data_IF_898935089963
#
_entry.id   IF_898935089963
#
_cell.length_a   1.000
_cell.length_b   1.000
_cell.length_c   1.000
_cell.angle_alpha   90.00
_cell.angle_beta   90.00
_cell.angle_gamma   90.00
#
_symmetry.space_group_name_H-M   'P 1'
#
loop_
_entity.id
_entity.type
_entity.pdbx_description
1 polymer ?
#
# COMPACT_ATOMS: atom_id res chain seq x y z
N UNK A 1 6.34 8.74 37.71
CA UNK A 1 6.49 7.80 36.70
C UNK A 1 5.18 8.01 35.41
N UNK A 2 5.16 8.92 34.77
CA UNK A 2 4.60 9.40 33.93
C UNK A 2 5.09 10.59 32.52
N UNK A 3 5.98 10.16 32.05
CA UNK A 3 6.35 10.98 30.84
C UNK A 3 6.59 10.14 29.37
N UNK A 4 7.16 8.65 29.52
CA UNK A 4 7.66 7.81 28.53
C UNK A 4 6.17 7.28 27.36
N UNK A 5 4.95 7.71 28.38
CA UNK A 5 3.62 7.61 27.22
C UNK A 5 3.46 8.40 26.75
N UNK A 6 3.69 10.12 27.09
CA UNK A 6 3.36 10.74 25.91
C UNK A 6 4.69 10.65 24.37
N UNK A 7 5.78 10.44 24.95
CA UNK A 7 6.81 10.77 24.09
C UNK A 7 6.54 9.38 22.80
N UNK A 8 5.62 8.36 23.18
CA UNK A 8 5.81 6.83 22.22
C UNK A 8 4.55 7.29 21.79
N UNK A 9 3.53 8.19 21.92
CA UNK A 9 2.38 8.46 21.16
C UNK A 9 2.90 9.35 20.29
N UNK A 10 4.01 10.50 20.39
CA UNK A 10 4.13 11.88 19.73
C UNK A 10 4.95 10.86 18.40
N UNK A 11 5.42 10.16 18.76
CA UNK A 11 6.86 9.00 17.92
C UNK A 11 5.99 8.02 17.33
N UNK A 12 4.85 7.68 17.27
CA UNK A 12 4.20 6.70 16.52
C UNK A 12 3.22 7.56 15.17
N UNK A 13 2.58 8.97 15.90
CA UNK A 13 2.53 10.15 15.13
C UNK A 13 2.93 10.52 14.09
N UNK A 14 4.01 10.89 14.15
CA UNK A 14 5.58 11.66 13.33
C UNK A 14 5.79 10.08 12.51
N UNK A 15 5.52 8.79 12.87
CA UNK A 15 6.30 7.97 11.72
C UNK A 15 4.77 7.34 10.86
N UNK A 16 3.45 7.51 11.13
CA UNK A 16 2.24 7.94 10.58
C UNK A 16 2.47 8.78 9.25
N UNK A 17 2.07 10.26 10.34
CA UNK A 17 2.47 11.08 9.05
C UNK A 17 3.42 11.10 8.33
N UNK A 18 4.76 10.38 8.41
CA UNK A 18 5.66 9.85 7.35
C UNK A 18 5.09 8.88 6.33
N UNK A 19 4.44 8.00 6.50
CA UNK A 19 4.00 6.95 6.01
C UNK A 19 2.63 7.28 4.55
N UNK A 20 2.53 8.17 5.72
CA UNK A 20 0.98 9.26 4.44
C UNK A 20 1.78 9.98 3.30
N UNK A 21 2.74 10.73 3.77
CA UNK A 21 3.56 12.33 3.11
C UNK A 21 4.12 10.53 2.00
N UNK A 22 4.93 9.58 2.23
CA UNK A 22 5.60 8.91 1.49
C UNK A 22 4.41 8.18 0.27
N UNK A 23 3.36 7.75 0.99
CA UNK A 23 2.17 7.34 -0.01
C UNK A 23 1.73 8.35 -1.01
N UNK A 24 1.65 9.13 -0.51
CA UNK A 24 1.14 10.47 -1.47
C UNK A 24 2.28 10.84 -2.36
N UNK A 25 3.84 10.91 -2.14
CA UNK A 25 4.64 11.44 -3.18
C UNK A 25 4.85 10.37 -3.98
N UNK A 26 4.67 9.04 -3.72
CA UNK A 26 4.96 7.90 -4.45
C UNK A 26 3.87 7.87 -5.39
N UNK A 27 2.50 8.13 -5.59
CA UNK A 27 1.08 8.20 -6.36
C UNK A 27 1.29 9.69 -7.21
N UNK A 28 1.90 10.48 -6.29
CA UNK A 28 2.70 12.00 -6.92
C UNK A 28 3.40 11.66 -8.46
N UNK A 29 4.79 11.10 -7.77
CA UNK A 29 5.58 10.46 -8.59
C UNK A 29 5.01 9.33 -9.88
N UNK A 30 4.24 8.62 -9.53
CA UNK A 30 3.82 7.44 -10.37
C UNK A 30 3.02 8.57 -11.74
N UNK A 31 1.92 9.69 -11.00
CA UNK A 31 1.14 10.01 -12.27
C UNK A 31 2.16 11.24 -13.15
N UNK A 32 3.03 11.97 -12.48
CA UNK A 32 3.64 12.87 -13.25
C UNK A 32 5.13 12.18 -14.17
N UNK A 33 5.10 10.84 -13.75
CA UNK A 33 6.39 9.90 -14.54
C UNK A 33 5.28 9.83 -15.96
N UNK A 34 4.25 9.07 -15.20
CA UNK A 34 2.93 8.43 -16.48
C UNK A 34 2.06 10.16 -17.52
N UNK A 35 2.45 10.82 -17.25
CA UNK A 35 2.10 12.51 -17.53
C UNK A 35 3.53 12.74 -18.65
N UNK A 36 4.73 12.99 -17.83
CA UNK A 36 5.98 13.64 -18.63
C UNK A 36 6.27 12.25 -19.76
N UNK A 37 6.21 10.71 -19.65
CA UNK A 37 6.34 9.74 -20.49
C UNK A 37 5.79 9.39 -21.54
N UNK A 38 4.27 8.92 -21.07
CA UNK A 38 3.34 8.46 -21.67
C UNK A 38 1.87 9.09 -22.09
N UNK A 39 1.61 10.45 -21.77
CA UNK A 39 0.87 11.07 -22.36
C UNK A 39 1.05 12.59 -22.66
N UNK A 40 0.69 12.55 -23.89
CA UNK A 40 0.89 13.74 -24.78
C UNK A 40 0.49 14.95 -23.52
N UNK A 41 0.88 16.50 -23.68
CA UNK A 41 0.69 17.58 -22.98
C UNK A 41 -0.77 18.11 -22.99
N UNK A 42 -1.65 18.58 -22.24
CA UNK A 42 -2.87 18.99 -22.51
C UNK A 42 -4.09 17.94 -22.93
N UNK A 43 -3.78 16.95 -22.73
CA UNK A 43 -4.62 15.46 -22.65
C UNK A 43 -5.73 15.84 -20.85
N UNK A 44 -6.91 15.03 -21.30
CA UNK A 44 -7.79 15.54 -20.07
C UNK A 44 -7.77 13.86 -19.33
N UNK A 45 -6.80 13.09 -19.73
CA UNK A 45 -6.50 11.92 -18.93
C UNK A 45 -5.30 11.20 -19.09
N UNK A 46 -4.36 10.79 -17.93
CA UNK A 46 -3.14 10.12 -17.85
C UNK A 46 -3.52 8.96 -19.11
N UNK A 47 -2.63 8.58 -19.85
CA UNK A 47 -2.90 7.27 -20.51
C UNK A 47 -1.62 6.48 -19.58
N UNK A 48 -1.90 5.41 -19.85
CA UNK A 48 -0.75 3.86 -19.59
C UNK A 48 -0.79 3.89 -18.00
N UNK A 49 -2.09 4.34 -17.39
CA UNK A 49 -1.72 4.13 -15.99
C UNK A 49 -2.68 2.43 -15.76
N UNK A 50 -1.46 1.84 -15.42
CA UNK A 50 -1.46 -0.03 -15.24
C UNK A 50 -1.48 0.34 -13.77
N UNK A 51 -2.35 -1.06 -12.97
CA UNK A 51 -1.93 -1.56 -11.66
C UNK A 51 -0.69 -1.97 -11.03
N UNK A 52 0.52 -2.38 -12.03
CA UNK A 52 1.86 -2.55 -11.75
C UNK A 52 2.20 -1.29 -10.96
N UNK A 53 1.79 0.01 -11.70
CA UNK A 53 2.64 1.04 -10.86
C UNK A 53 2.18 1.13 -9.48
N UNK A 54 1.59 0.45 -8.88
CA UNK A 54 0.89 0.88 -7.77
C UNK A 54 1.50 0.05 -6.48
N UNK A 55 2.04 -1.20 -7.21
CA UNK A 55 3.07 -1.76 -6.01
C UNK A 55 3.38 -1.57 -4.94
N UNK A 56 4.29 -0.42 -5.44
CA UNK A 56 5.27 0.21 -3.91
C UNK A 56 4.27 0.73 -3.06
N UNK A 57 3.07 1.02 -3.62
CA UNK A 57 1.95 2.01 -2.56
C UNK A 57 1.28 0.51 -1.62
N UNK A 58 1.08 -0.22 -2.55
CA UNK A 58 0.50 -1.33 -1.91
C UNK A 58 1.20 -1.94 -0.55
N UNK A 59 2.53 -2.18 -0.99
CA UNK A 59 3.85 -2.61 -0.13
C UNK A 59 4.07 -1.74 1.14
N UNK A 60 3.65 -0.17 1.28
CA UNK A 60 3.40 0.40 2.19
C UNK A 60 2.47 0.71 3.14
N UNK A 61 1.56 0.55 2.56
CA UNK A 61 0.01 0.41 3.10
C UNK A 61 0.17 -1.07 3.96
N UNK A 62 0.58 -1.91 3.58
CA UNK A 62 0.61 -3.36 4.02
C UNK A 62 2.11 -3.45 5.38
N UNK A 63 2.86 -1.99 5.57
CA UNK A 63 3.57 -1.79 6.72
C UNK A 63 2.77 -1.33 7.30
N UNK A 64 1.72 -0.38 7.29
CA UNK A 64 0.97 0.32 8.29
C UNK A 64 0.35 -0.58 9.91
N UNK A 65 -0.07 -1.47 9.70
CA UNK A 65 -0.36 -1.77 10.69
C UNK A 65 0.80 -2.61 11.79
N UNK A 66 1.85 -2.38 11.60
CA UNK A 66 3.30 -2.92 11.74
C UNK A 66 3.78 -1.87 12.35
N UNK A 67 4.13 -0.44 11.88
CA UNK A 67 4.01 0.53 12.68
C UNK A 67 2.91 1.60 13.38
N UNK A 68 1.21 0.66 13.55
CA UNK A 68 0.36 1.24 14.18
C UNK A 68 0.61 0.53 15.28
N UNK A 69 0.92 -0.47 15.32
CA UNK A 69 0.96 -1.33 16.80
C UNK A 69 1.91 -0.63 17.98
N UNK A 70 0.93 -0.21 18.54
CA UNK A 70 1.91 0.16 19.67
C UNK A 70 2.23 -1.09 20.76
N UNK A 71 3.26 -1.09 21.30
CA UNK A 71 3.93 -2.62 21.80
C UNK A 71 3.18 -2.38 23.05
N UNK A 72 1.78 -2.37 23.81
CA UNK A 72 1.12 -2.58 24.85
C UNK A 72 -0.06 -3.62 25.08
N UNK A 73 -0.18 -4.23 23.18
CA UNK A 73 -1.24 -4.80 23.73
C UNK A 73 -1.03 -6.84 23.34
N UNK A 74 0.00 -7.32 23.27
CA UNK A 74 0.74 -8.16 22.97
C UNK A 74 0.14 -9.30 23.92
N UNK A 75 -0.97 -9.00 25.33
CA UNK A 75 -0.27 -10.47 26.05
C UNK A 75 -2.24 -10.88 26.70
N UNK A 76 -3.12 -10.45 26.16
CA UNK A 76 -4.78 -10.91 26.76
C UNK A 76 -4.95 -10.93 25.76
N UNK A 77 -5.34 -12.53 25.47
CA UNK A 77 -6.40 -13.20 25.05
C UNK A 77 -6.56 -13.41 23.77
N UNK A 78 -6.16 -14.49 22.95
CA UNK A 78 -7.13 -15.84 22.28
C UNK A 78 -5.98 -16.18 21.40
N UNK A 79 -6.00 -17.76 21.07
CA UNK A 79 -4.77 -18.68 20.91
C UNK A 79 -3.99 -18.11 19.70
N UNK A 80 -2.61 -18.12 20.02
CA UNK A 80 -1.85 -17.17 19.29
C UNK A 80 -1.22 -18.18 17.88
N UNK A 81 -1.90 -19.20 17.59
CA UNK A 81 -1.49 -19.83 16.40
C UNK A 81 -2.19 -19.45 15.17
N UNK A 82 -3.25 -20.00 15.45
CA UNK A 82 -4.35 -20.00 14.37
C UNK A 82 -4.75 -18.88 13.85
N UNK A 83 -4.51 -17.63 14.50
CA UNK A 83 -5.21 -16.07 14.12
C UNK A 83 -3.63 -15.79 13.73
N UNK A 84 -2.53 -16.00 13.98
CA UNK A 84 -1.59 -15.43 13.42
C UNK A 84 -1.21 -16.28 11.51
N UNK A 85 -1.24 -17.87 11.75
CA UNK A 85 -1.84 -18.10 10.20
C UNK A 85 -2.84 -17.68 9.46
N UNK A 86 -3.64 -17.18 10.21
CA UNK A 86 -5.01 -16.78 9.29
C UNK A 86 -4.71 -15.69 8.56
N UNK A 87 -4.21 -14.21 9.43
CA UNK A 87 -3.68 -13.90 9.19
C UNK A 87 -2.65 -13.42 8.16
N UNK A 88 -1.50 -14.15 8.31
CA UNK A 88 -1.07 -14.56 7.21
C UNK A 88 -1.17 -14.97 5.80
N UNK A 89 -2.41 -16.41 5.85
CA UNK A 89 -3.01 -16.37 4.87
C UNK A 89 -4.02 -15.49 4.07
N UNK A 90 -4.40 -14.36 5.08
CA UNK A 90 -5.19 -13.42 4.49
C UNK A 90 -4.37 -12.59 3.10
N UNK A 91 -3.01 -11.82 4.06
CA UNK A 91 -2.35 -11.23 3.69
C UNK A 91 -1.71 -12.06 1.78
N UNK A 92 -1.19 -13.56 2.31
CA UNK A 92 -0.82 -13.44 1.24
C UNK A 92 -1.94 -13.83 -0.11
N UNK A 93 -3.22 -14.39 0.47
CA UNK A 93 -4.62 -14.12 -0.91
C UNK A 93 -4.58 -13.28 -0.89
N UNK A 94 -4.61 -11.95 -0.44
CA UNK A 94 -4.64 -10.39 -0.56
C UNK A 94 -3.64 -10.17 -1.87
N UNK A 95 -1.96 -10.59 -1.73
CA UNK A 95 -1.30 -10.40 -2.82
C UNK A 95 -1.69 -11.21 -3.96
N UNK A 96 -2.04 -12.46 -3.80
CA UNK A 96 -2.23 -13.07 -5.10
C UNK A 96 -3.62 -12.61 -5.68
N UNK A 97 -4.58 -12.11 -5.16
CA UNK A 97 -5.59 -11.77 -5.84
C UNK A 97 -5.56 -10.78 -6.40
N UNK A 98 -4.80 -9.70 -5.68
CA UNK A 98 -3.99 -8.64 -6.65
C UNK A 98 -3.20 -8.81 -8.25
N UNK A 99 -2.13 -9.40 -8.12
CA UNK A 99 -1.59 -10.23 -8.96
C UNK A 99 -2.08 -10.93 -9.95
N UNK A 100 -3.11 -11.84 -9.81
CA UNK A 100 -4.11 -11.61 -10.87
C UNK A 100 -4.66 -10.67 -11.33
N UNK A 101 -5.54 -9.93 -10.64
CA UNK A 101 -5.88 -8.78 -11.11
C UNK A 101 -4.83 -7.92 -12.07
N UNK A 102 -4.02 -7.47 -11.66
CA UNK A 102 -2.87 -6.68 -12.57
C UNK A 102 -2.64 -7.95 -13.92
N UNK A 103 -2.69 -9.18 -13.99
CA UNK A 103 -2.65 -9.62 -15.29
C UNK A 103 -4.05 -9.85 -15.93
N UNK A 104 -5.05 -9.58 -15.90
CA UNK A 104 -6.40 -9.88 -16.11
C UNK A 104 -6.17 -8.52 -16.84
N UNK A 105 -6.25 -7.18 -16.03
CA UNK A 105 -6.04 -5.68 -16.60
C UNK A 105 -5.29 -5.84 -17.44
N UNK A 106 -3.63 -6.29 -16.97
CA UNK A 106 -2.88 -6.10 -18.63
C UNK A 106 -3.44 -6.95 -19.77
N UNK A 107 -4.33 -7.96 -19.73
CA UNK A 107 -4.27 -8.30 -20.90
C UNK A 107 -6.03 -7.88 -21.65
N UNK A 108 -6.56 -6.83 -20.90
CA UNK A 108 -7.50 -6.33 -21.55
C UNK A 108 -7.39 -5.47 -21.93
N UNK A 109 -5.71 -4.75 -21.52
CA UNK A 109 -5.63 -3.44 -22.29
C UNK A 109 -4.66 -4.28 -23.48
N UNK A 110 -4.18 -5.16 -23.78
CA UNK A 110 -3.70 -5.55 -24.83
C UNK A 110 -5.05 -6.00 -26.01
N UNK A 111 -5.90 -6.29 -25.64
CA UNK A 111 -6.74 -6.93 -26.57
C UNK A 111 -7.70 -5.71 -26.77
N UNK A 112 -7.21 -4.56 -26.07
CA UNK A 112 -8.00 -2.95 -26.57
C UNK A 112 -6.85 -2.41 -27.69
N UNK A 113 -5.79 -2.65 -27.17
CA UNK A 113 -4.98 -1.97 -28.33
C UNK A 113 -4.20 -2.55 -29.63
N UNK A 114 -4.60 -3.80 -29.57
CA UNK A 114 -4.40 -4.86 -30.52
C UNK A 114 -5.49 -5.55 -31.46
N UNK A 115 -6.95 -5.21 -31.01
CA UNK A 115 -8.33 -4.89 -31.83
C UNK A 115 -9.20 -3.77 -31.21
#
# INVERSE_FOLDING_TARGET
MSAKGFSNKKLSNLRISGLIILILSTIFGIFTSLYLTWTPVGRPVIEGVQGRYFLPVVMLVALAPSLIKNTQDTQKLLPTKIYEIQKKAAVNLSVIIFMLFCYFTLYLYLLNRYW
#
